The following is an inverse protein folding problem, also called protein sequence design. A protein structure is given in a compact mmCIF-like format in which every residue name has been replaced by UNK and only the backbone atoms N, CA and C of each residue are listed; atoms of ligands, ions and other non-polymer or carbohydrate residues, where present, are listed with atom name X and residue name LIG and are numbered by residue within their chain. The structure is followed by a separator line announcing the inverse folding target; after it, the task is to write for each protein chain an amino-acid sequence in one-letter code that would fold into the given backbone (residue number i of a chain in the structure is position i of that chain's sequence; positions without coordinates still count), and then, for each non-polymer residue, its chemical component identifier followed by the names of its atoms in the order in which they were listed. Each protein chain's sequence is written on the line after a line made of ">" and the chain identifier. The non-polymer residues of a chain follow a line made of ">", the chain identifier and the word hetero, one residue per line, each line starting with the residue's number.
data_IF_286734179789
#
_entry.id   IF_286734179789
#
_cell.length_a   1.000
_cell.length_b   1.000
_cell.length_c   1.000
_cell.angle_alpha   90.00
_cell.angle_beta   90.00
_cell.angle_gamma   90.00
#
_symmetry.space_group_name_H-M   'P 1'
#
loop_
_entity.id
_entity.type
_entity.pdbx_description
1 polymer ?
#
# COMPACT_ATOMS: atom_id res chain seq x y z
N UNK A 1 11.56 2.48 -9.27
CA UNK A 1 12.88 2.54 -8.27
C UNK A 1 13.26 0.91 -7.88
N UNK A 2 14.46 0.47 -7.77
CA UNK A 2 15.03 -0.68 -7.52
C UNK A 2 14.97 -1.07 -6.11
N UNK A 3 14.14 -2.09 -5.21
CA UNK A 3 14.10 -2.45 -4.10
C UNK A 3 12.68 -1.85 -3.48
N UNK A 4 12.13 -1.59 -3.80
CA UNK A 4 11.34 -0.97 -3.55
C UNK A 4 10.10 -1.95 -4.08
N UNK A 5 9.39 -2.35 -2.87
CA UNK A 5 7.94 -3.03 -3.81
C UNK A 5 6.86 -2.00 -3.61
N UNK A 6 6.08 -1.84 -4.59
CA UNK A 6 4.72 -1.63 -4.53
C UNK A 6 3.28 -1.89 -5.38
N UNK A 7 2.39 -1.46 -4.89
CA UNK A 7 1.13 -1.54 -5.65
C UNK A 7 0.10 0.46 -6.07
N UNK A 8 -0.05 0.37 -6.65
CA UNK A 8 -0.40 2.00 -7.64
C UNK A 8 -1.32 1.59 -8.30
N UNK A 9 -1.99 2.26 -8.51
CA UNK A 9 -3.30 3.41 -9.14
C UNK A 9 -3.14 4.50 -9.63
N UNK A 10 -4.08 4.57 -11.38
CA UNK A 10 -3.79 5.87 -11.97
C UNK A 10 -4.94 6.19 -11.47
N UNK A 11 -5.05 7.61 -11.60
CA UNK A 11 -6.94 7.98 -11.48
C UNK A 11 -7.15 9.25 -12.04
N UNK A 12 -8.08 9.17 -12.77
CA UNK A 12 -8.58 11.23 -13.35
C UNK A 12 -8.26 11.80 -12.31
N UNK A 13 -8.23 13.45 -12.37
CA UNK A 13 -7.97 14.29 -11.56
C UNK A 13 -9.46 14.88 -11.81
N UNK A 14 -10.38 15.09 -10.02
CA UNK A 14 -12.00 15.54 -10.67
C UNK A 14 -11.86 17.02 -10.74
N UNK A 15 -10.84 17.66 -10.73
CA UNK A 15 -10.99 19.46 -11.12
C UNK A 15 -10.34 19.62 -11.64
N UNK A 16 -9.48 18.74 -12.34
CA UNK A 16 -8.15 19.45 -13.51
C UNK A 16 -7.95 18.54 -14.55
N UNK A 17 -7.61 18.68 -15.64
CA UNK A 17 -6.94 17.88 -16.57
C UNK A 17 -5.61 17.24 -16.24
N UNK A 18 -5.77 15.53 -16.84
CA UNK A 18 -4.81 14.79 -16.40
C UNK A 18 -5.03 14.02 -14.63
N UNK A 19 -3.84 13.29 -15.04
CA UNK A 19 -4.42 11.85 -13.94
C UNK A 19 -3.12 12.31 -12.58
N UNK A 20 -3.53 11.63 -11.55
CA UNK A 20 -2.64 10.99 -10.60
C UNK A 20 -2.38 10.07 -10.38
N UNK A 21 -1.37 10.14 -9.52
CA UNK A 21 -1.23 8.29 -9.43
C UNK A 21 -1.47 8.23 -7.69
N UNK A 22 -1.81 7.40 -7.09
CA UNK A 22 -1.91 6.73 -6.06
C UNK A 22 -0.72 5.49 -5.79
N UNK A 23 -0.05 5.04 -5.11
CA UNK A 23 0.77 4.32 -4.42
C UNK A 23 1.08 3.67 -3.09
N UNK A 24 1.03 2.55 -2.96
CA UNK A 24 1.65 2.12 -1.58
C UNK A 24 2.93 1.54 -2.01
N UNK A 25 4.01 1.71 -1.14
CA UNK A 25 5.03 1.72 -1.51
C UNK A 25 5.64 0.99 0.50
N UNK A 26 6.17 -0.43 -0.20
CA UNK A 26 6.99 -1.28 0.83
C UNK A 26 8.57 -0.91 0.86
N UNK A 27 9.18 0.09 1.44
CA UNK A 27 10.96 0.15 1.21
C UNK A 27 11.91 -0.72 1.84
N UNK A 28 11.73 -2.45 1.18
CA UNK A 28 11.96 -3.39 2.04
C UNK A 28 13.99 -2.91 2.34
N UNK A 29 14.20 -2.10 0.86
CA UNK A 29 15.97 -2.69 0.36
C UNK A 29 16.13 -0.85 0.59
N UNK A 30 15.47 0.19 0.56
CA UNK A 30 15.85 1.57 0.53
C UNK A 30 15.35 2.27 1.44
N UNK A 31 16.13 3.46 2.10
CA UNK A 31 15.28 4.48 2.90
C UNK A 31 14.35 4.97 2.52
N UNK A 32 13.61 5.34 3.34
CA UNK A 32 12.37 6.28 3.09
C UNK A 32 13.00 7.80 2.64
N UNK A 33 13.92 7.96 3.12
CA UNK A 33 14.12 9.63 3.01
C UNK A 33 14.81 9.63 1.10
N UNK A 34 15.54 8.77 1.13
CA UNK A 34 16.17 8.42 -0.38
C UNK A 34 15.17 8.23 -1.35
N UNK A 35 14.69 7.00 -1.17
CA UNK A 35 12.95 7.07 -1.72
C UNK A 35 12.32 8.39 -2.19
N UNK A 36 11.92 9.10 -1.12
CA UNK A 36 11.04 10.07 -1.65
C UNK A 36 12.05 10.95 -2.48
N UNK A 37 13.96 11.16 -1.89
CA UNK A 37 14.80 12.53 -2.70
C UNK A 37 14.78 12.34 -4.36
N UNK A 38 14.74 10.73 -4.51
CA UNK A 38 14.21 10.36 -6.25
C UNK A 38 13.37 10.29 -6.90
N UNK A 39 12.04 10.23 -5.94
CA UNK A 39 10.57 10.97 -6.25
C UNK A 39 10.50 12.04 -6.87
N UNK A 40 11.09 12.67 -6.14
CA UNK A 40 11.12 14.30 -6.05
C UNK A 40 11.84 14.63 -7.39
N UNK A 41 12.95 14.06 -7.74
CA UNK A 41 13.70 14.75 -8.63
C UNK A 41 13.20 14.14 -9.56
N UNK A 42 12.36 13.22 -10.15
CA UNK A 42 12.06 12.23 -11.07
C UNK A 42 10.61 13.05 -11.39
N UNK A 43 9.85 13.28 -10.68
CA UNK A 43 8.42 13.47 -10.59
C UNK A 43 7.94 14.27 -9.83
N UNK A 44 8.70 15.02 -9.14
CA UNK A 44 7.88 16.30 -8.11
C UNK A 44 7.43 15.86 -7.09
N UNK A 45 6.79 17.04 -6.49
CA UNK A 45 6.31 16.88 -5.14
C UNK A 45 5.02 16.08 -5.32
N UNK A 46 4.93 15.31 -3.89
CA UNK A 46 3.90 13.56 -3.95
C UNK A 46 3.58 14.49 -2.19
N UNK A 47 2.19 14.25 -1.67
CA UNK A 47 1.74 13.91 -0.39
C UNK A 47 1.98 12.49 -0.34
N UNK A 48 2.73 12.24 0.78
CA UNK A 48 3.09 10.53 1.31
C UNK A 48 2.87 10.78 3.13
N UNK A 49 1.45 9.75 2.87
CA UNK A 49 1.07 9.10 4.33
C UNK A 49 1.35 7.99 4.67
N UNK A 50 2.06 7.84 5.96
CA UNK A 50 2.85 6.69 6.94
C UNK A 50 1.21 5.76 6.93
N UNK A 51 1.90 4.34 6.54
CA UNK A 51 0.38 3.43 7.01
C UNK A 51 0.44 3.16 8.15
N UNK A 52 -0.30 3.39 9.01
CA UNK A 52 -0.64 3.44 10.39
C UNK A 52 -0.75 1.88 11.36
N UNK A 53 -1.63 1.31 10.17
CA UNK A 53 -1.99 -0.21 10.50
C UNK A 53 -2.42 -0.75 9.56
N UNK A 54 -2.47 -2.15 9.66
CA UNK A 54 -2.93 -3.08 8.43
C UNK A 54 -4.26 -2.80 7.90
N UNK A 55 -5.42 -2.24 8.45
CA UNK A 55 -6.48 -1.77 8.15
C UNK A 55 -6.18 -0.68 6.58
N UNK A 56 -5.41 0.48 7.27
CA UNK A 56 -4.81 1.16 6.16
C UNK A 56 -4.23 0.77 4.63
N UNK A 57 -3.76 -0.67 4.66
CA UNK A 57 -3.35 -1.36 4.02
C UNK A 57 -4.66 -1.98 2.95
N UNK A 58 -5.22 -2.93 3.69
CA UNK A 58 -6.70 -3.52 3.34
C UNK A 58 -7.57 -2.48 2.36
N UNK A 59 -7.71 -1.12 3.23
CA UNK A 59 -8.78 0.05 2.55
C UNK A 59 -8.44 0.31 1.17
N UNK A 60 -7.03 0.42 1.38
CA UNK A 60 -6.44 0.99 0.36
C UNK A 60 -5.90 0.23 -1.08
N UNK A 61 -5.81 -1.25 -0.83
CA UNK A 61 -6.32 -2.24 -1.47
C UNK A 61 -7.55 -2.23 -2.41
N UNK A 62 -8.40 -2.43 -1.53
CA UNK A 62 -9.61 -2.84 -1.99
C UNK A 62 -10.06 -1.71 -2.70
N UNK A 63 -9.99 -0.46 -2.30
CA UNK A 63 -10.45 0.67 -3.09
C UNK A 63 -9.86 0.92 -4.42
N UNK A 64 -8.59 0.44 -4.59
CA UNK A 64 -7.72 0.80 -5.75
C UNK A 64 -7.70 -0.57 -6.77
N UNK A 65 -8.08 -1.78 -6.18
CA UNK A 65 -7.29 -3.05 -6.92
C UNK A 65 -8.44 -3.08 -7.82
N UNK A 66 -9.60 -2.89 -8.17
CA UNK A 66 -10.66 -2.92 -9.24
C UNK A 66 -10.96 -1.70 -10.36
N UNK A 67 -9.49 -0.61 -10.44
CA UNK A 67 -9.67 0.68 -11.06
C UNK A 67 -8.88 0.04 -12.33
N UNK A 68 -9.80 0.07 -13.47
CA UNK A 68 -9.06 0.16 -14.77
C UNK A 68 -7.99 0.42 -15.22
N UNK A 69 -7.10 1.05 -14.89
CA UNK A 69 -6.03 1.67 -14.83
C UNK A 69 -5.04 1.37 -13.23
N UNK A 70 -4.95 0.57 -12.77
CA UNK A 70 -4.35 -0.38 -11.63
C UNK A 70 -3.55 -0.91 -12.41
N UNK A 71 -1.95 -1.18 -12.23
CA UNK A 71 -1.50 -1.73 -12.32
C UNK A 71 -0.84 -2.78 -10.86
N UNK A 72 -1.02 -3.95 -10.77
CA UNK A 72 -0.62 -4.96 -9.71
C UNK A 72 0.66 -6.04 -9.89
N UNK A 73 2.04 -5.34 -9.58
CA UNK A 73 2.94 -6.61 -10.00
C UNK A 73 4.29 -6.19 -8.90
N UNK A 74 3.98 -6.32 -7.54
CA UNK A 74 5.07 -6.57 -6.56
C UNK A 74 5.19 -7.21 -5.57
N UNK A 75 6.05 -7.55 -5.27
CA UNK A 75 5.99 -8.62 -3.70
C UNK A 75 5.67 -8.10 -3.04
N UNK A 76 4.81 -7.92 -2.10
CA UNK A 76 4.70 -7.24 -0.67
C UNK A 76 5.11 -8.47 0.14
N UNK A 77 6.88 -7.73 0.87
CA UNK A 77 7.26 -9.06 1.45
C UNK A 77 6.68 -10.34 2.27
N UNK A 78 7.04 -11.22 0.96
CA UNK A 78 7.45 -13.19 1.59
C UNK A 78 7.31 -12.87 3.00
N UNK A 79 9.30 -12.80 3.35
CA UNK A 79 9.57 -12.48 4.73
C UNK A 79 8.40 -12.38 5.82
N UNK A 80 7.87 -11.02 5.78
CA UNK A 80 6.93 -10.43 6.67
C UNK A 80 5.52 -11.41 6.85
N UNK A 81 5.11 -11.83 5.69
CA UNK A 81 4.03 -12.65 5.95
C UNK A 81 4.61 -13.97 6.26
N UNK A 82 5.79 -14.54 6.19
CA UNK A 82 5.92 -16.09 6.70
C UNK A 82 6.76 -15.97 8.01
N UNK A 83 7.26 -14.28 8.50
CA UNK A 83 7.51 -14.34 9.67
C UNK A 83 6.22 -14.37 10.82
N UNK A 84 4.98 -13.78 10.41
CA UNK A 84 3.66 -13.50 10.99
C UNK A 84 3.17 -14.78 10.84
N UNK A 85 3.54 -16.09 9.93
CA UNK A 85 2.97 -17.22 9.74
C UNK A 85 3.34 -18.46 9.99
N UNK A 86 4.98 -18.15 10.67
CA UNK A 86 5.85 -19.46 11.41
C UNK A 86 5.79 -19.05 13.14
N UNK A 87 4.80 -17.93 13.84
CA UNK A 87 4.70 -17.91 14.81
C UNK A 87 3.11 -17.27 14.57
N UNK A 88 2.18 -18.06 14.72
CA UNK A 88 1.09 -17.42 14.57
C UNK A 88 0.67 -17.19 16.08
N UNK A 89 0.72 -15.79 15.85
CA UNK A 89 -0.03 -15.00 17.12
C UNK A 89 -1.50 -15.17 16.81
N UNK A 90 -2.64 -15.32 16.74
CA UNK A 90 -3.82 -15.23 16.44
C UNK A 90 -4.35 -13.91 16.41
N UNK A 91 -3.80 -13.73 14.83
CA UNK A 91 -4.59 -12.45 14.26
C UNK A 91 -5.77 -12.32 14.13
N UNK A 92 -6.50 -12.18 14.89
CA UNK A 92 -8.38 -11.96 15.38
C UNK A 92 -9.11 -12.94 15.58
N UNK A 93 -9.34 -13.50 16.22
CA UNK A 93 -10.68 -13.55 16.44
C UNK A 93 -11.79 -12.44 16.08
N UNK A 94 -12.44 -12.95 15.26
CA UNK A 94 -13.81 -12.14 14.76
C UNK A 94 -14.67 -12.31 15.88
N UNK A 95 -14.75 -11.08 16.67
CA UNK A 95 -15.75 -11.01 17.81
C UNK A 95 -17.08 -11.01 17.15
N UNK A 96 -17.98 -12.78 16.91
CA UNK A 96 -19.23 -12.65 16.39
C UNK A 96 -20.01 -11.88 17.59
N UNK A 97 -20.26 -10.66 17.18
CA UNK A 97 -21.57 -10.18 17.71
C UNK A 97 -23.10 -10.62 17.28
N UNK A 98 -23.47 -11.70 18.06
CA UNK A 98 -24.89 -12.37 18.17
C UNK A 98 -24.85 -14.01 18.82
N UNK A 99 -25.32 -12.88 19.80
CA UNK A 99 -25.85 -13.69 21.17
C UNK A 99 -27.21 -13.08 20.79
N UNK A 100 -28.01 -14.23 19.65
CA UNK A 100 -29.36 -14.75 19.60
C UNK A 100 -29.60 -15.88 20.80
N UNK A 101 -30.76 -15.47 21.75
CA UNK A 101 -31.02 -16.30 22.53
C UNK A 101 -31.81 -15.52 23.47
#
# INVERSE_FOLDING_TARGET
>A
MPGVGYFYAIEENPSRDGHHVHALWDPVEAPRKATHREWLKRYGRNRIEPVRGFSDVVNYCSKYVVKERAWWSVHLSRARYAALVWKPAPLFRLEESGKAS
#
